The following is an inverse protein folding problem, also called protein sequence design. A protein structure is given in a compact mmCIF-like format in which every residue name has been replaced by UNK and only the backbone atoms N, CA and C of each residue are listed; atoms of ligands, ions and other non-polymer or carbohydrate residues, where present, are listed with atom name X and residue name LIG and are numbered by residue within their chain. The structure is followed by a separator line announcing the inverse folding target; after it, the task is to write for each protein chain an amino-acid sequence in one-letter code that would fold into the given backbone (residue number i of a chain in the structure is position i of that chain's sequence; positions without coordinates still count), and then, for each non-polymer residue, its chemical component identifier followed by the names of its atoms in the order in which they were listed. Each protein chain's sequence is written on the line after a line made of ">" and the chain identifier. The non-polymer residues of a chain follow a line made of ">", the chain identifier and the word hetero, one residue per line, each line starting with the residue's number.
data_IF_828892378341
#
_entry.id   IF_828892378341
#
_cell.length_a   1.000
_cell.length_b   1.000
_cell.length_c   1.000
_cell.angle_alpha   90.00
_cell.angle_beta   90.00
_cell.angle_gamma   90.00
#
_symmetry.space_group_name_H-M   'P 1'
#
loop_
_entity.id
_entity.type
_entity.pdbx_description
1 polymer ?
#
# COMPACT_ATOMS: atom_id res chain seq x y z
N UNK A 1 14.88 1.59 4.75
CA UNK A 1 14.27 0.95 3.85
C UNK A 1 12.69 1.43 3.56
N UNK A 2 12.18 2.53 3.25
CA UNK A 2 10.74 2.02 2.76
C UNK A 2 9.61 1.16 3.02
N UNK A 3 9.55 0.57 2.31
CA UNK A 3 9.44 -0.88 1.77
C UNK A 3 9.52 -2.11 2.61
N UNK A 4 10.68 -2.06 2.91
CA UNK A 4 10.73 -3.22 4.19
C UNK A 4 10.34 -2.56 5.43
N UNK A 5 9.51 -2.11 5.53
CA UNK A 5 9.09 -1.22 6.97
C UNK A 5 7.75 -1.65 6.77
N UNK A 6 7.26 -1.21 5.82
CA UNK A 6 5.81 -1.46 5.04
C UNK A 6 5.02 -2.69 5.06
N UNK A 7 5.87 -3.15 4.51
CA UNK A 7 6.03 -4.60 4.33
C UNK A 7 5.96 -5.68 5.88
N UNK A 8 6.75 -4.76 6.75
CA UNK A 8 6.48 -5.65 8.25
C UNK A 8 5.56 -5.17 8.81
N UNK A 9 4.98 -4.27 8.72
CA UNK A 9 3.59 -3.83 9.20
C UNK A 9 2.41 -4.83 8.34
N UNK A 10 2.35 -4.91 7.94
CA UNK A 10 1.63 -5.95 6.93
C UNK A 10 1.91 -7.60 7.48
N UNK A 11 3.07 -8.10 7.29
CA UNK A 11 3.47 -9.38 8.09
C UNK A 11 3.10 -9.15 9.95
N UNK A 12 2.80 -7.98 10.31
CA UNK A 12 2.69 -8.10 11.85
C UNK A 12 1.10 -8.33 11.56
N UNK A 13 0.22 -8.03 10.80
CA UNK A 13 -1.27 -7.90 10.69
C UNK A 13 -1.65 -9.29 10.23
N UNK A 14 -0.85 -9.71 8.87
CA UNK A 14 -1.37 -10.68 8.46
C UNK A 14 -0.28 -12.14 8.71
N UNK A 15 0.76 -11.93 9.17
CA UNK A 15 1.56 -13.10 9.38
C UNK A 15 3.08 -13.14 8.45
N UNK A 16 4.02 -13.90 8.80
CA UNK A 16 5.12 -14.02 8.22
C UNK A 16 4.96 -14.78 6.72
N UNK A 17 5.66 -13.89 5.47
CA UNK A 17 5.75 -15.27 4.48
C UNK A 17 4.63 -14.73 3.56
N UNK A 18 4.42 -13.83 3.69
CA UNK A 18 3.09 -13.11 2.91
C UNK A 18 3.84 -13.30 1.59
N UNK A 19 3.15 -12.95 0.54
CA UNK A 19 3.66 -12.67 -0.80
C UNK A 19 2.76 -10.75 -0.97
N UNK A 20 3.89 -10.01 -1.75
CA UNK A 20 3.49 -8.79 -1.74
C UNK A 20 4.55 -8.08 -2.15
N UNK A 21 3.62 -7.10 -3.33
CA UNK A 21 4.00 -6.54 -4.62
C UNK A 21 4.31 -4.56 -3.76
N UNK A 22 5.57 -4.11 -4.33
CA UNK A 22 5.71 -2.56 -3.86
C UNK A 22 5.31 -1.90 -5.07
N UNK A 23 4.35 -0.96 -5.02
CA UNK A 23 4.05 -0.04 -5.56
C UNK A 23 4.56 0.85 -5.70
N UNK A 24 5.73 1.98 -6.34
CA UNK A 24 6.32 3.23 -6.36
C UNK A 24 5.61 3.94 -7.50
N UNK A 25 4.95 5.48 -6.96
CA UNK A 25 4.29 6.12 -7.83
C UNK A 25 4.56 7.77 -7.62
N UNK A 26 5.03 8.82 -8.72
CA UNK A 26 5.12 9.83 -8.60
C UNK A 26 3.69 10.46 -9.26
N UNK A 27 3.39 10.96 -8.01
CA UNK A 27 1.89 11.58 -7.89
C UNK A 27 2.34 13.36 -7.57
N UNK A 28 2.14 14.46 -8.93
CA UNK A 28 2.52 15.79 -8.95
C UNK A 28 3.99 16.42 -8.00
N UNK A 29 4.59 15.50 -8.10
CA UNK A 29 5.89 15.33 -7.59
C UNK A 29 6.31 14.84 -6.13
N UNK A 30 5.63 14.03 -5.51
CA UNK A 30 5.40 13.35 -4.29
C UNK A 30 6.11 12.19 -4.70
N UNK A 31 6.93 11.21 -3.85
CA UNK A 31 6.81 10.24 -4.07
C UNK A 31 5.68 9.35 -3.03
N UNK A 32 4.61 8.48 -3.92
CA UNK A 32 4.40 7.42 -3.15
C UNK A 32 4.72 6.28 -3.16
N UNK A 33 5.26 5.64 -1.62
CA UNK A 33 5.49 4.07 -2.16
C UNK A 33 4.47 3.11 -1.40
N UNK A 34 3.87 2.40 -1.63
CA UNK A 34 2.67 1.13 -1.10
C UNK A 34 3.34 0.01 -1.11
N UNK A 35 3.16 -1.02 -0.49
CA UNK A 35 3.08 -2.16 -0.43
C UNK A 35 1.81 -3.32 -0.51
N UNK A 36 1.62 -3.83 -1.55
CA UNK A 36 0.28 -4.40 -1.22
C UNK A 36 0.51 -5.92 -1.18
N UNK A 37 -0.36 -6.21 -0.05
CA UNK A 37 -0.83 -7.91 -0.29
C UNK A 37 -1.58 -8.81 -1.09
N UNK A 38 -0.55 -9.64 -1.87
CA UNK A 38 -1.47 -10.33 -2.47
C UNK A 38 -2.19 -11.74 -2.18
N UNK A 39 -3.52 -12.08 -2.71
CA UNK A 39 -3.84 -13.22 -2.34
C UNK A 39 -4.31 -13.83 -3.57
N UNK A 40 -3.75 -15.15 -4.24
CA UNK A 40 -3.77 -15.71 -5.37
C UNK A 40 -3.19 -14.81 -6.46
N UNK A 41 -2.29 -14.00 -6.37
CA UNK A 41 -1.76 -12.71 -7.48
C UNK A 41 -2.64 -11.81 -7.37
N UNK A 42 -3.79 -11.32 -6.94
CA UNK A 42 -4.36 -10.37 -6.79
C UNK A 42 -4.37 -9.48 -5.40
N UNK A 43 -4.30 -8.21 -5.15
CA UNK A 43 -4.23 -7.28 -4.78
C UNK A 43 -5.53 -7.09 -3.44
N UNK A 44 -4.87 -7.09 -2.39
CA UNK A 44 -6.24 -7.74 -1.30
C UNK A 44 -6.54 -6.92 -0.30
N UNK A 45 -4.93 -6.14 0.20
CA UNK A 45 -4.89 -5.29 1.06
C UNK A 45 -3.32 -4.86 1.26
N UNK A 46 -3.32 -3.17 1.33
CA UNK A 46 -2.07 -2.42 1.30
C UNK A 46 -1.69 -1.41 2.60
N UNK A 47 -0.47 -0.84 2.59
CA UNK A 47 0.10 -0.14 3.35
C UNK A 47 0.86 0.95 2.68
N UNK A 48 0.69 2.13 2.82
CA UNK A 48 1.77 3.33 1.87
C UNK A 48 1.84 3.88 2.63
N UNK A 49 3.35 4.80 2.52
CA UNK A 49 4.14 5.93 2.76
C UNK A 49 4.03 7.07 2.03
N UNK A 50 2.95 8.01 2.08
CA UNK A 50 3.28 9.12 1.86
C UNK A 50 4.66 10.56 2.32
N UNK A 51 5.45 10.30 1.78
CA UNK A 51 6.48 11.47 2.05
C UNK A 51 5.83 12.82 1.81
N UNK A 52 4.70 12.74 1.71
CA UNK A 52 3.94 14.45 1.40
C UNK A 52 2.71 14.62 2.11
N UNK A 53 2.42 15.85 2.54
CA UNK A 53 0.80 15.95 3.22
C UNK A 53 0.02 16.20 2.08
N UNK A 54 -0.72 15.03 1.75
CA UNK A 54 -1.88 14.91 0.96
C UNK A 54 -3.26 13.97 1.62
N UNK A 55 -3.87 14.64 1.82
CA UNK A 55 -5.26 13.68 2.32
C UNK A 55 -5.70 12.94 1.49
N UNK A 56 -6.06 11.50 1.84
CA UNK A 56 -6.99 10.71 0.88
C UNK A 56 -8.33 11.11 1.29
N UNK A 57 -9.19 11.25 -0.06
CA UNK A 57 -10.62 11.47 0.09
C UNK A 57 -10.66 9.96 -0.97
N UNK A 58 -10.81 9.36 -0.16
CA UNK A 58 -11.95 7.92 -1.12
C UNK A 58 -13.24 8.12 -1.02
N UNK A 59 -13.64 8.57 -1.78
CA UNK A 59 -15.00 8.57 -2.40
C UNK A 59 -15.49 7.34 -3.12
N UNK A 60 -16.28 5.85 -2.47
CA UNK A 60 -16.70 5.07 -3.01
C UNK A 60 -18.20 5.47 -3.10
N UNK A 61 -18.74 5.95 -4.16
CA UNK A 61 -19.88 5.93 -4.54
C UNK A 61 -20.40 4.44 -5.67
N UNK A 62 -20.59 3.68 -4.80
CA UNK A 62 -21.18 2.24 -5.98
C UNK A 62 -22.74 2.84 -5.86
N UNK A 63 -23.24 3.19 -6.84
CA UNK A 63 -24.76 3.08 -7.67
C UNK A 63 -25.34 2.11 -6.03
N UNK A 64 -27.01 3.04 -6.54
CA UNK A 64 -27.87 2.23 -5.95
C UNK A 64 -28.90 2.72 -7.14
#
# INVERSE_FOLDING_TARGET
>A
DAEGELRRRLEESYGPGIETVTVRELLHGEETVAVELLRDGVPAAGVDQHTGHGEIVALLEAVA
#
